data_IF_747376705345
#
_entry.id   IF_747376705345
#
_cell.length_a   1.000
_cell.length_b   1.000
_cell.length_c   1.000
_cell.angle_alpha   90.00
_cell.angle_beta   90.00
_cell.angle_gamma   90.00
#
_symmetry.space_group_name_H-M   'P 1'
#
loop_
_entity.id
_entity.type
_entity.pdbx_description
1 polymer ?
#
# COMPACT_ATOMS: atom_id res chain seq x y z
N UNK A 1 -11.61 0.32 3.68
CA UNK A 1 -11.21 -0.91 2.78
C UNK A 1 -9.55 -1.53 3.28
N UNK A 2 -9.26 -2.93 2.62
CA UNK A 2 -8.33 -3.19 2.85
C UNK A 2 -7.77 -3.47 1.60
N UNK A 3 -6.31 -3.18 1.06
CA UNK A 3 -5.42 -2.99 -0.15
C UNK A 3 -4.44 -3.67 0.06
N UNK A 4 -4.03 -4.63 -0.99
CA UNK A 4 -2.60 -5.08 -1.17
C UNK A 4 -1.96 -4.80 -2.38
N UNK A 5 -0.61 -4.61 -1.89
CA UNK A 5 0.05 -3.81 -2.92
C UNK A 5 1.46 -4.72 -3.10
N UNK A 6 1.33 -5.44 -4.60
CA UNK A 6 2.56 -6.14 -4.70
C UNK A 6 3.61 -5.78 -5.51
N UNK A 7 4.89 -6.34 -4.74
CA UNK A 7 5.99 -5.66 -5.02
C UNK A 7 6.15 -4.48 -4.36
N UNK A 8 7.11 -4.58 -3.70
CA UNK A 8 7.82 -3.43 -2.84
C UNK A 8 8.43 -2.42 -2.79
N UNK A 9 8.87 -2.75 -4.27
CA UNK A 9 9.48 -1.59 -4.88
C UNK A 9 9.84 -0.37 -4.63
N UNK A 10 10.40 0.57 -5.51
CA UNK A 10 10.20 2.32 -5.11
C UNK A 10 8.95 2.67 -5.68
N UNK A 11 8.09 2.10 -6.52
CA UNK A 11 6.79 2.67 -6.95
C UNK A 11 5.79 1.88 -5.96
N UNK A 12 5.90 0.51 -5.21
CA UNK A 12 5.31 -0.21 -4.19
C UNK A 12 5.11 1.09 -2.46
N UNK A 13 6.47 1.17 -2.57
CA UNK A 13 6.74 2.12 -1.30
C UNK A 13 5.44 3.18 -1.55
N UNK A 14 6.07 4.00 -3.08
CA UNK A 14 5.41 5.26 -3.01
C UNK A 14 3.89 5.63 -2.68
N UNK A 15 3.33 4.10 -3.71
CA UNK A 15 1.80 4.28 -3.56
C UNK A 15 1.34 3.26 -2.08
N UNK A 16 2.14 3.26 -0.85
CA UNK A 16 1.48 2.81 -0.17
C UNK A 16 1.94 3.94 0.86
N UNK A 17 3.02 4.98 0.93
CA UNK A 17 3.08 6.18 1.46
C UNK A 17 1.68 7.01 1.36
N UNK A 18 0.94 7.50 -0.40
CA UNK A 18 -0.02 7.88 -0.72
C UNK A 18 -1.00 6.88 -0.07
N UNK A 19 -1.62 5.79 0.04
CA UNK A 19 -2.57 5.38 0.58
C UNK A 19 -3.07 5.46 1.88
N UNK A 20 -1.59 5.55 2.66
CA UNK A 20 -1.79 5.74 3.96
C UNK A 20 -2.18 6.49 4.23
N UNK A 21 -2.77 7.68 4.28
CA UNK A 21 -3.31 9.12 4.37
C UNK A 21 -4.88 9.10 3.96
N UNK A 22 -5.01 7.98 3.26
CA UNK A 22 -6.30 7.67 2.89
C UNK A 22 -7.56 7.25 4.02
N UNK A 23 -8.57 8.14 4.31
CA UNK A 23 -9.95 7.90 4.95
C UNK A 23 -10.27 6.47 4.77
N UNK A 24 -10.54 6.11 3.53
CA UNK A 24 -10.82 4.76 3.15
C UNK A 24 -10.61 3.80 3.39
N UNK A 25 -9.18 4.04 3.91
CA UNK A 25 -7.98 2.44 3.89
C UNK A 25 -7.92 2.06 5.22
N UNK A 26 -8.77 0.85 5.26
CA UNK A 26 -8.70 0.26 7.14
C UNK A 26 -7.55 -0.73 7.25
N UNK A 27 -6.67 -0.88 5.93
CA UNK A 27 -5.69 -2.07 6.04
C UNK A 27 -4.87 -1.81 4.84
N UNK A 28 -3.43 -1.65 5.02
CA UNK A 28 -2.41 -1.76 3.94
C UNK A 28 -1.36 -2.65 3.88
N UNK A 29 -2.00 -3.76 2.95
CA UNK A 29 -0.68 -4.70 3.10
C UNK A 29 0.45 -4.82 2.16
N UNK A 30 1.64 -5.11 2.65
CA UNK A 30 2.74 -5.04 1.35
C UNK A 30 3.07 -6.34 1.18
N UNK A 31 3.27 -6.98 -0.25
CA UNK A 31 3.74 -8.43 -0.16
C UNK A 31 5.09 -7.95 -1.28
N UNK A 32 5.80 -9.01 -1.11
CA UNK A 32 6.88 -8.80 -1.87
C UNK A 32 7.03 -10.61 -2.65
N UNK A 33 8.07 -10.92 -3.44
CA UNK A 33 7.83 -11.87 -4.05
C UNK A 33 9.42 -11.94 -4.31
#
# INVERSE_FOLDING_TARGET
MHIAIIGCGRIGQSLASLLLNEWYVSELSLVDV
#
